data_IF_834673498112
#
_entry.id   IF_834673498112
#
_cell.length_a   1.000
_cell.length_b   1.000
_cell.length_c   1.000
_cell.angle_alpha   90.00
_cell.angle_beta   90.00
_cell.angle_gamma   90.00
#
_symmetry.space_group_name_H-M   'P 1'
#
loop_
_entity.id
_entity.type
_entity.pdbx_description
1 polymer ?
#
# COMPACT_ATOMS: atom_id res chain seq x y z
N UNK A 1 -32.78 -57.25 -24.31
CA UNK A 1 -32.94 -55.89 -23.52
C UNK A 1 -32.09 -54.71 -23.79
N UNK A 2 -32.74 -54.01 -24.93
CA UNK A 2 -32.01 -53.51 -25.63
C UNK A 2 -31.72 -51.95 -24.18
N UNK A 3 -30.30 -51.63 -23.58
CA UNK A 3 -30.10 -50.67 -22.64
C UNK A 3 -30.27 -49.34 -22.98
N UNK A 4 -31.16 -48.84 -21.83
CA UNK A 4 -31.39 -47.31 -22.46
C UNK A 4 -30.12 -46.00 -22.67
N UNK A 5 -29.09 -46.87 -21.91
CA UNK A 5 -27.54 -46.24 -22.44
C UNK A 5 -27.94 -46.11 -24.29
N UNK A 6 -28.18 -46.85 -24.57
CA UNK A 6 -28.11 -47.28 -26.69
C UNK A 6 -29.18 -46.05 -27.27
N UNK A 7 -29.91 -45.72 -26.86
CA UNK A 7 -30.18 -44.46 -26.85
C UNK A 7 -29.85 -42.99 -26.93
N UNK A 8 -28.75 -43.01 -26.27
CA UNK A 8 -28.06 -41.69 -26.17
C UNK A 8 -27.10 -41.87 -27.47
N UNK A 9 -26.41 -42.12 -27.88
CA UNK A 9 -25.62 -42.33 -29.38
C UNK A 9 -26.61 -42.22 -30.58
N UNK A 10 -27.85 -42.75 -30.66
CA UNK A 10 -28.49 -42.63 -31.51
C UNK A 10 -29.31 -41.30 -31.50
N UNK A 11 -30.17 -40.89 -30.59
CA UNK A 11 -31.08 -39.24 -30.31
C UNK A 11 -29.73 -38.46 -30.55
N UNK A 12 -28.41 -38.50 -30.23
CA UNK A 12 -27.03 -37.45 -30.54
C UNK A 12 -26.84 -37.56 -32.17
N UNK A 13 -27.08 -38.72 -33.03
CA UNK A 13 -26.51 -38.67 -34.10
C UNK A 13 -28.16 -37.88 -34.93
N UNK A 14 -29.16 -38.54 -34.59
CA UNK A 14 -30.19 -37.92 -35.05
C UNK A 14 -30.39 -36.36 -34.96
N UNK A 15 -29.99 -35.85 -33.84
CA UNK A 15 -29.64 -34.74 -33.76
C UNK A 15 -28.70 -33.54 -33.51
N UNK A 16 -27.66 -34.13 -34.21
CA UNK A 16 -26.34 -33.83 -34.38
C UNK A 16 -26.36 -32.01 -34.95
N UNK A 17 -27.38 -31.63 -35.72
CA UNK A 17 -26.78 -30.14 -35.85
C UNK A 17 -27.51 -29.30 -34.68
N UNK A 18 -28.45 -29.52 -34.07
CA UNK A 18 -29.29 -29.24 -33.10
C UNK A 18 -28.35 -29.19 -31.37
N UNK A 19 -27.68 -30.36 -31.65
CA UNK A 19 -26.59 -30.46 -30.19
C UNK A 19 -25.21 -29.78 -30.53
N UNK A 20 -25.00 -29.84 -31.21
CA UNK A 20 -23.99 -29.04 -32.13
C UNK A 20 -24.01 -27.39 -32.05
N UNK A 21 -25.47 -26.52 -32.22
CA UNK A 21 -25.87 -25.53 -31.90
C UNK A 21 -25.85 -24.89 -30.89
N UNK A 22 -26.74 -26.37 -30.20
CA UNK A 22 -26.86 -25.98 -28.68
C UNK A 22 -25.38 -25.91 -27.77
N UNK A 23 -24.33 -26.62 -28.21
CA UNK A 23 -23.28 -26.41 -27.66
C UNK A 23 -22.10 -24.98 -27.69
N UNK A 24 -22.28 -24.77 -29.08
CA UNK A 24 -22.01 -23.35 -29.17
C UNK A 24 -22.58 -22.13 -28.95
N UNK A 25 -23.70 -22.59 -28.53
CA UNK A 25 -24.05 -21.07 -27.37
C UNK A 25 -24.05 -21.28 -26.17
N UNK A 26 -23.91 -22.50 -25.74
CA UNK A 26 -23.71 -22.85 -24.03
C UNK A 26 -21.79 -22.02 -24.33
N UNK A 27 -20.94 -22.64 -25.44
CA UNK A 27 -19.79 -22.31 -25.20
C UNK A 27 -19.44 -20.67 -25.27
N UNK A 28 -20.19 -19.89 -26.35
CA UNK A 28 -20.38 -18.31 -26.59
C UNK A 28 -20.83 -17.63 -24.97
N UNK A 29 -21.53 -18.27 -24.88
CA UNK A 29 -22.25 -17.78 -23.35
C UNK A 29 -21.49 -18.04 -22.26
N UNK A 30 -20.76 -18.74 -22.05
CA UNK A 30 -19.56 -19.04 -21.03
C UNK A 30 -17.85 -18.10 -21.31
N UNK A 31 -17.69 -18.02 -22.42
CA UNK A 31 -16.87 -16.86 -23.24
C UNK A 31 -17.60 -15.66 -23.19
N UNK A 32 -18.47 -15.44 -23.22
CA UNK A 32 -18.91 -14.13 -22.98
C UNK A 32 -18.99 -13.76 -21.55
N UNK A 33 -19.35 -14.63 -20.53
CA UNK A 33 -19.30 -14.05 -19.05
C UNK A 33 -18.05 -14.23 -18.33
N UNK A 34 -17.01 -15.06 -18.50
CA UNK A 34 -15.90 -15.07 -18.43
C UNK A 34 -14.98 -13.78 -18.52
N UNK A 35 -15.08 -13.42 -20.24
CA UNK A 35 -14.57 -12.00 -20.62
C UNK A 35 -14.96 -11.29 -19.93
N UNK A 36 -16.43 -10.66 -19.54
CA UNK A 36 -16.90 -9.48 -18.77
C UNK A 36 -16.47 -9.95 -17.24
N UNK A 37 -16.24 -10.67 -16.51
CA UNK A 37 -15.87 -10.89 -15.20
C UNK A 37 -13.86 -10.40 -15.39
N UNK A 38 -13.78 -11.26 -16.22
CA UNK A 38 -12.01 -10.87 -16.66
C UNK A 38 -11.72 -9.42 -16.86
N UNK A 39 -12.11 -8.86 -17.89
CA UNK A 39 -12.10 -7.55 -17.77
C UNK A 39 -12.86 -6.52 -16.63
N UNK A 40 -13.75 -6.40 -15.63
CA UNK A 40 -13.99 -5.96 -14.48
C UNK A 40 -13.15 -6.17 -13.00
N UNK A 41 -12.19 -7.71 -13.05
CA UNK A 41 -10.88 -8.30 -12.01
C UNK A 41 -10.13 -6.70 -12.77
N UNK A 42 -9.41 -7.29 -14.10
CA UNK A 42 -8.38 -6.19 -14.00
C UNK A 42 -8.41 -4.86 -13.86
N UNK A 43 -9.83 -4.46 -14.55
CA UNK A 43 -9.64 -2.86 -14.18
C UNK A 43 -9.45 -2.54 -12.15
N UNK A 44 -10.22 -3.61 -11.63
CA UNK A 44 -10.29 -3.35 -10.05
C UNK A 44 -9.19 -3.34 -9.70
N UNK A 45 -8.08 -4.17 -10.48
CA UNK A 45 -6.63 -4.43 -9.83
C UNK A 45 -5.88 -3.40 -10.43
N UNK A 46 -6.46 -2.45 -11.51
CA UNK A 46 -5.18 -1.87 -11.94
C UNK A 46 -5.71 -0.17 -11.49
N UNK A 47 -7.02 -0.09 -10.80
CA UNK A 47 -7.29 1.31 -9.67
C UNK A 47 -6.35 0.30 -8.50
N UNK A 48 -5.95 -0.58 -7.79
CA UNK A 48 -5.66 -0.97 -6.36
C UNK A 48 -4.16 -0.13 -6.90
N UNK A 49 -3.58 -1.27 -7.85
CA UNK A 49 -2.12 -0.90 -8.39
C UNK A 49 -1.86 0.63 -8.23
N UNK A 50 -2.49 1.31 -9.21
CA UNK A 50 -2.76 2.85 -9.03
C UNK A 50 -2.61 3.58 -7.87
N UNK A 51 -3.76 3.27 -6.97
CA UNK A 51 -4.06 3.79 -5.53
C UNK A 51 -2.85 3.38 -4.77
N UNK A 52 -2.31 1.74 -4.79
CA UNK A 52 -1.27 1.88 -4.06
C UNK A 52 0.42 2.84 -4.22
N UNK A 53 0.38 3.12 -5.69
CA UNK A 53 1.15 4.18 -6.05
C UNK A 53 1.27 5.31 -5.33
N UNK A 54 -0.37 6.18 -5.29
CA UNK A 54 -0.41 7.23 -4.46
C UNK A 54 -0.63 7.41 -3.44
N UNK A 55 -1.05 6.45 -2.54
CA UNK A 55 -1.63 6.16 -1.16
C UNK A 55 -0.97 5.41 -0.23
N UNK A 56 0.26 4.74 -1.14
CA UNK A 56 1.44 3.44 -0.38
C UNK A 56 0.22 2.34 -0.01
N UNK A 57 1.13 1.31 0.04
CA UNK A 57 0.21 0.05 0.30
C UNK A 57 0.09 -0.32 1.98
N UNK A 58 -0.43 0.51 2.66
CA UNK A 58 -0.96 0.59 3.80
C UNK A 58 -2.25 0.43 4.28
N UNK A 59 -2.97 -0.25 5.35
CA UNK A 59 -4.21 -0.60 5.15
C UNK A 59 -4.66 0.10 6.59
N UNK A 60 -3.80 0.71 7.52
CA UNK A 60 -4.26 1.35 8.58
C UNK A 60 -3.01 2.04 9.14
N UNK A 61 -2.81 3.45 9.47
CA UNK A 61 -2.09 4.26 10.43
C UNK A 61 -2.51 4.51 11.74
N UNK A 62 -1.47 4.28 12.72
CA UNK A 62 -2.06 4.09 13.89
C UNK A 62 -0.93 5.28 14.91
N UNK A 63 -1.33 6.19 15.32
CA UNK A 63 -0.77 7.31 16.47
C UNK A 63 -1.23 6.63 17.79
N UNK A 64 -0.13 7.53 18.49
CA UNK A 64 -0.02 7.61 19.83
C UNK A 64 -0.27 6.48 20.51
N UNK A 65 0.94 5.62 20.54
CA UNK A 65 1.19 4.04 20.51
C UNK A 65 2.60 3.89 21.15
N UNK A 66 2.76 3.26 22.05
CA UNK A 66 4.60 2.94 22.11
C UNK A 66 5.44 2.47 21.56
N UNK A 67 7.16 2.33 21.31
CA UNK A 67 7.32 1.20 20.54
C UNK A 67 7.26 0.27 20.87
N UNK A 68 7.07 0.04 22.21
CA UNK A 68 7.05 -1.45 22.62
C UNK A 68 5.65 -2.24 22.31
N UNK A 69 4.30 -1.14 21.77
CA UNK A 69 3.37 -1.64 21.31
C UNK A 69 3.30 -1.82 19.78
N UNK A 70 4.35 -1.38 19.34
CA UNK A 70 4.26 -0.96 18.06
C UNK A 70 5.15 -2.97 17.81
N UNK A 71 6.30 -2.78 17.95
CA UNK A 71 6.45 -3.61 18.58
C UNK A 71 5.68 -5.41 18.60
N UNK A 72 5.00 -5.58 19.41
CA UNK A 72 4.01 -6.27 19.35
C UNK A 72 3.10 -6.44 18.54
N UNK A 73 2.49 -5.33 17.69
CA UNK A 73 2.29 -5.21 16.74
C UNK A 73 2.32 -5.97 15.54
N UNK A 74 4.14 -5.68 15.28
CA UNK A 74 4.73 -6.24 14.00
C UNK A 74 5.07 -7.49 13.74
N UNK A 75 5.15 -8.48 15.41
CA UNK A 75 5.30 -9.40 15.60
C UNK A 75 4.15 -10.41 15.27
N UNK A 76 2.51 -10.01 15.07
CA UNK A 76 1.16 -10.26 14.83
C UNK A 76 1.37 -11.12 13.05
N UNK A 77 1.03 -12.21 13.50
CA UNK A 77 1.02 -13.33 11.92
C UNK A 77 0.08 -12.72 11.09
N UNK A 78 -0.41 -12.07 11.30
CA UNK A 78 -1.71 -11.30 9.89
C UNK A 78 -1.43 -9.99 9.55
N UNK A 79 -0.63 -9.58 10.44
CA UNK A 79 0.77 -7.92 10.47
C UNK A 79 1.85 -8.50 9.05
N UNK A 80 1.93 -8.61 7.81
CA UNK A 80 3.19 -8.40 6.53
C UNK A 80 4.15 -7.60 6.90
N UNK A 81 3.55 -6.24 6.81
CA UNK A 81 4.95 -4.95 7.65
C UNK A 81 4.25 -4.12 8.40
N UNK A 82 4.98 -3.51 9.15
CA UNK A 82 4.63 -2.14 10.37
C UNK A 82 6.12 -1.24 10.00
N UNK A 83 5.86 -0.21 9.86
CA UNK A 83 6.58 0.79 9.29
C UNK A 83 6.51 2.21 10.04
N UNK A 84 7.50 2.32 11.14
CA UNK A 84 7.02 4.22 11.80
C UNK A 84 7.22 5.09 11.03
N UNK A 85 6.43 6.58 10.82
CA UNK A 85 7.14 7.47 10.04
C UNK A 85 6.67 8.77 10.92
N UNK A 86 7.46 9.27 10.77
CA UNK A 86 7.66 10.76 11.66
C UNK A 86 7.98 11.73 10.71
N UNK A 87 7.94 13.52 10.92
CA UNK A 87 7.83 14.16 10.04
C UNK A 87 8.30 15.59 11.11
N UNK A 88 9.36 16.06 10.65
CA UNK A 88 9.31 17.76 11.53
C UNK A 88 8.98 18.53 10.16
N UNK A 89 8.78 19.96 10.06
CA UNK A 89 8.78 20.92 9.37
C UNK A 89 7.60 20.36 7.92
N UNK A 90 6.73 19.56 8.53
CA UNK A 90 5.94 19.19 7.25
C UNK A 90 5.58 19.89 6.33
N UNK A 91 4.99 21.13 6.68
CA UNK A 91 4.75 22.45 5.89
C UNK A 91 5.62 23.30 5.59
N UNK A 92 6.77 23.21 5.59
CA UNK A 92 8.11 23.77 5.08
C UNK A 92 8.22 25.40 5.83
N UNK A 93 7.71 25.53 7.43
CA UNK A 93 8.16 27.17 8.09
C UNK A 93 8.50 26.90 9.59
N UNK A 94 9.60 25.86 9.82
CA UNK A 94 9.99 25.46 10.76
C UNK A 94 11.75 25.84 10.77
N UNK A 95 11.97 26.76 9.47
CA UNK A 95 13.34 27.05 9.69
C UNK A 95 14.22 25.51 8.90
N UNK A 96 14.17 24.62 8.75
CA UNK A 96 14.44 23.58 8.54
C UNK A 96 15.20 23.95 6.58
N UNK A 97 16.57 23.97 6.54
CA UNK A 97 16.36 24.22 4.75
C UNK A 97 17.85 23.36 4.83
N UNK A 98 17.72 23.00 3.32
CA UNK A 98 18.66 23.11 1.98
C UNK A 98 18.56 23.56 0.92
N UNK A 99 20.08 24.10 1.37
CA UNK A 99 20.11 25.34 -0.02
C UNK A 99 19.56 26.61 -0.08
N UNK A 100 18.90 26.96 1.37
CA UNK A 100 18.10 28.04 1.62
C UNK A 100 16.40 27.48 1.55
N UNK A 101 16.30 26.59 1.22
CA UNK A 101 14.87 25.98 0.53
C UNK A 101 14.70 25.32 1.86
N UNK A 102 13.50 25.38 2.31
CA UNK A 102 12.80 25.26 3.08
C UNK A 102 12.25 23.48 2.73
N UNK A 103 13.01 22.52 4.04
CA UNK A 103 12.41 21.05 4.02
C UNK A 103 11.92 20.36 4.77
N UNK A 104 11.11 18.91 4.27
CA UNK A 104 10.50 18.65 5.76
C UNK A 104 11.43 17.42 5.69
N UNK A 105 11.78 17.38 7.44
CA UNK A 105 12.93 16.27 7.43
C UNK A 105 11.68 14.86 8.06
N UNK A 106 12.12 13.90 6.92
CA UNK A 106 11.10 12.36 7.61
C UNK A 106 11.97 11.41 7.73
N UNK A 107 11.57 10.75 8.81
CA UNK A 107 12.02 9.78 10.04
C UNK A 107 11.31 8.16 9.43
N UNK A 108 12.11 7.55 9.54
CA UNK A 108 11.73 6.20 9.29
C UNK A 108 12.51 5.08 9.40
N UNK A 109 12.02 3.92 8.63
CA UNK A 109 13.15 2.62 8.22
C UNK A 109 12.70 1.94 6.95
N UNK A 110 13.90 1.53 6.79
CA UNK A 110 13.68 0.34 5.38
C UNK A 110 12.38 -0.20 4.73
N UNK A 111 11.88 -0.62 6.16
CA UNK A 111 10.16 -1.08 5.35
C UNK A 111 9.14 -0.37 4.94
N UNK A 112 9.23 1.04 5.21
CA UNK A 112 8.72 2.55 4.89
C UNK A 112 8.46 2.11 2.93
N UNK A 113 9.98 2.00 2.38
CA UNK A 113 10.22 1.65 0.92
C UNK A 113 9.93 1.07 0.53
N UNK A 114 10.27 -0.32 1.00
CA UNK A 114 9.96 -1.95 0.90
C UNK A 114 9.08 -2.90 0.64
N UNK A 115 8.32 -1.61 1.53
CA UNK A 115 6.45 -2.23 1.82
C UNK A 115 5.50 -1.60 1.57
N UNK A 116 5.76 -0.76 2.16
CA UNK A 116 4.17 0.28 2.34
C UNK A 116 4.75 1.47 1.00
N UNK A 117 5.46 1.94 0.92
CA UNK A 117 5.52 2.73 -0.42
C UNK A 117 6.53 1.71 -1.51
N UNK A 118 6.58 1.01 -2.19
CA UNK A 118 7.83 0.08 -2.63
C UNK A 118 7.70 1.10 -3.92
N UNK A 119 7.09 1.57 -4.99
CA UNK A 119 7.23 2.16 -5.85
C UNK A 119 8.11 3.35 -5.84
N UNK A 120 8.17 4.22 -4.69
CA UNK A 120 8.67 6.04 -4.49
C UNK A 120 9.82 5.93 -4.54
N UNK A 121 10.34 4.89 -3.83
CA UNK A 121 12.80 4.77 -4.40
C UNK A 121 12.80 4.80 -5.66
N UNK A 122 12.96 5.63 -5.82
CA UNK A 122 14.01 5.70 -7.37
C UNK A 122 15.18 5.80 -8.20
N UNK A 123 16.13 5.70 -7.06
CA UNK A 123 17.28 5.41 -6.99
C UNK A 123 18.22 5.08 -5.60
N UNK A 124 19.32 4.22 -5.26
CA UNK A 124 20.41 4.01 -4.69
C UNK A 124 19.19 3.05 -3.35
N UNK A 125 19.22 3.72 -2.24
CA UNK A 125 19.11 2.78 -0.99
C UNK A 125 18.03 3.35 0.22
N UNK A 126 17.42 3.25 1.21
CA UNK A 126 17.09 4.06 2.28
C UNK A 126 18.23 4.03 3.04
N UNK A 127 18.29 4.80 3.92
CA UNK A 127 20.07 5.23 4.87
C UNK A 127 20.14 3.98 6.30
N UNK A 128 21.16 3.89 6.17
CA UNK A 128 21.93 2.36 7.03
C UNK A 128 22.57 3.01 8.14
N UNK A 129 22.60 4.35 8.11
CA UNK A 129 23.36 4.86 9.36
C UNK A 129 22.87 6.57 9.36
N UNK A 130 23.24 7.20 10.41
CA UNK A 130 22.64 8.43 10.89
C UNK A 130 23.44 9.58 10.06
N UNK A 131 24.60 9.01 9.20
CA UNK A 131 24.86 10.29 8.56
C UNK A 131 24.63 10.34 6.74
N UNK A 132 23.53 9.16 7.07
CA UNK A 132 23.12 8.93 5.49
C UNK A 132 21.88 9.59 5.19
N UNK A 133 21.21 10.12 4.20
CA UNK A 133 20.13 10.45 3.85
C UNK A 133 19.95 9.83 2.74
N UNK A 134 18.22 10.22 1.99
CA UNK A 134 17.75 10.16 0.98
C UNK A 134 17.03 11.87 0.63
N UNK A 135 16.90 12.39 -0.50
CA UNK A 135 16.19 13.45 -1.05
C UNK A 135 14.99 13.10 -1.45
N UNK A 136 14.30 13.50 -2.02
CA UNK A 136 12.92 13.93 -3.63
C UNK A 136 13.63 14.05 -4.42
N UNK A 137 13.55 13.63 -5.32
CA UNK A 137 13.43 13.80 -6.95
C UNK A 137 13.32 15.66 -7.45
N UNK A 138 12.32 15.74 -6.36
CA UNK A 138 12.56 17.04 -7.17
C UNK A 138 13.90 18.07 -6.30
N UNK A 139 14.39 17.77 -5.11
CA UNK A 139 15.36 18.30 -4.72
C UNK A 139 16.68 17.79 -5.25
N UNK A 140 16.45 16.78 -5.89
CA UNK A 140 17.75 15.99 -6.91
C UNK A 140 17.73 17.00 -7.66
N UNK A 141 16.86 17.40 -8.87
CA UNK A 141 16.49 18.00 -10.04
C UNK A 141 17.06 19.56 -9.70
N UNK A 142 16.49 19.76 -8.13
CA UNK A 142 16.76 21.65 -8.75
C UNK A 142 18.19 21.75 -8.16
N UNK A 143 19.10 20.85 -7.25
CA UNK A 143 20.44 20.78 -7.14
C UNK A 143 21.39 20.02 -7.61
N UNK A 144 21.14 19.86 -8.69
CA UNK A 144 21.72 18.28 -9.47
C UNK A 144 22.80 17.49 -8.52
N UNK A 145 21.80 16.63 -7.67
CA UNK A 145 22.68 16.10 -6.79
C UNK A 145 22.50 14.59 -7.74
N UNK A 146 23.73 14.21 -6.75
CA UNK A 146 24.30 12.66 -7.45
C UNK A 146 24.30 11.42 -5.95
N UNK A 147 24.06 10.08 -5.78
CA UNK A 147 24.31 9.61 -4.87
C UNK A 147 25.83 9.70 -4.21
N UNK A 148 26.30 9.39 -3.14
CA UNK A 148 27.28 10.05 -2.69
C UNK A 148 27.59 11.41 -2.15
N UNK A 149 27.18 12.26 -3.24
CA UNK A 149 27.37 13.81 -2.54
C UNK A 149 27.07 14.45 -0.73
N UNK A 150 27.57 14.85 -0.59
CA UNK A 150 27.35 15.74 0.63
C UNK A 150 26.58 16.62 0.76
N UNK A 151 25.46 16.88 1.40
CA UNK A 151 24.13 17.87 1.46
C UNK A 151 24.09 18.38 2.63
N UNK A 152 24.25 19.60 3.20
CA UNK A 152 23.93 20.11 4.55
C UNK A 152 22.40 20.76 4.71
N UNK A 153 21.93 20.45 5.72
CA UNK A 153 20.75 20.81 5.92
C UNK A 153 20.93 21.77 7.90
N UNK A 154 21.06 23.58 7.31
CA UNK A 154 20.62 24.19 8.18
C UNK A 154 19.40 23.81 9.69
N UNK A 155 19.43 24.02 9.94
CA UNK A 155 18.35 23.40 11.68
C UNK A 155 18.38 25.71 12.01
N UNK A 156 16.97 25.19 12.80
CA UNK A 156 16.66 26.90 13.26
C UNK A 156 17.22 27.14 14.29
N UNK A 157 17.92 26.33 15.56
CA UNK A 157 18.68 26.56 16.56
C UNK A 157 19.46 25.51 16.66
N UNK A 158 19.76 24.85 16.10
CA UNK A 158 20.89 24.28 16.00
C UNK A 158 22.30 24.57 15.46
N UNK A 159 23.42 23.46 15.46
CA UNK A 159 23.89 23.53 14.21
C UNK A 159 23.65 23.06 12.81
N UNK A 160 24.43 23.13 11.65
CA UNK A 160 23.99 22.57 10.59
C UNK A 160 24.35 21.08 10.45
N UNK A 161 23.85 20.35 9.70
CA UNK A 161 23.85 18.90 9.65
C UNK A 161 24.50 18.51 8.01
N UNK A 162 25.23 17.66 8.24
CA UNK A 162 25.74 17.04 7.11
C UNK A 162 25.78 15.19 6.81
N UNK A 163 25.03 15.30 5.70
CA UNK A 163 24.79 13.97 5.52
C UNK A 163 25.14 13.37 4.19
N UNK A 164 25.57 12.42 3.60
CA UNK A 164 25.91 11.60 2.83
C UNK A 164 24.74 11.09 1.67
N UNK A 165 24.30 11.23 0.46
CA UNK A 165 22.97 11.16 -0.18
C UNK A 165 23.49 9.63 -0.83
N UNK A 166 22.48 9.22 -0.04
CA UNK A 166 21.99 6.99 -0.16
C UNK A 166 21.18 6.88 -1.37
N UNK A 167 20.20 7.60 -1.58
CA UNK A 167 19.86 7.78 -2.85
C UNK A 167 18.31 8.60 -2.85
N UNK A 168 17.14 8.14 -3.87
CA UNK A 168 15.97 9.51 -4.19
C UNK A 168 14.99 8.97 -3.72
N UNK A 169 14.03 9.40 -3.73
CA UNK A 169 12.54 9.36 -3.30
C UNK A 169 11.97 10.03 -4.62
N UNK A 170 10.66 9.96 -4.96
CA UNK A 170 9.26 10.48 -5.53
C UNK A 170 8.69 11.11 -4.82
N UNK A 171 8.21 12.42 -4.97
CA UNK A 171 7.66 13.43 -3.88
C UNK A 171 6.14 12.74 -3.66
N UNK A 172 6.05 12.64 -2.44
CA UNK A 172 5.02 11.53 -1.70
C UNK A 172 3.90 12.89 -1.44
N UNK A 173 2.96 13.55 -1.79
CA UNK A 173 1.67 14.43 -1.21
C UNK A 173 1.02 13.73 0.14
N UNK A 174 1.39 11.78 0.73
CA UNK A 174 1.02 11.52 1.81
C UNK A 174 1.74 11.48 2.67
N UNK A 175 3.10 11.93 2.38
CA UNK A 175 4.21 11.80 3.54
C UNK A 175 4.59 13.19 4.19
N UNK A 176 4.67 14.08 2.94
CA UNK A 176 4.76 15.98 3.16
C UNK A 176 3.74 16.53 2.51
N UNK A 177 3.94 17.68 2.83
CA UNK A 177 3.29 18.76 1.67
C UNK A 177 3.89 18.50 0.22
N UNK A 178 3.01 19.00 -0.50
CA UNK A 178 3.48 18.66 -2.20
C UNK A 178 3.98 19.68 -2.70
N UNK A 179 4.12 20.33 -1.68
CA UNK A 179 5.26 22.14 -2.09
C UNK A 179 6.55 22.27 -1.20
N UNK A 180 6.62 20.86 -0.74
CA UNK A 180 7.89 20.91 0.09
C UNK A 180 9.05 20.08 -0.62
N UNK A 181 9.94 20.00 -0.45
CA UNK A 181 10.86 19.23 -0.90
C UNK A 181 11.78 18.54 0.50
N UNK A 182 11.82 16.74 0.53
CA UNK A 182 11.54 15.87 1.41
C UNK A 182 13.24 15.42 1.85
N UNK A 183 13.73 15.31 2.99
CA UNK A 183 14.38 14.62 3.26
C UNK A 183 14.28 13.38 4.28
N UNK A 184 14.81 12.07 3.82
CA UNK A 184 14.75 10.82 4.32
C UNK A 184 16.07 10.32 5.13
N UNK A 185 15.57 10.19 6.65
CA UNK A 185 16.41 9.70 7.88
C UNK A 185 16.25 8.80 8.59
N UNK A 186 17.04 8.26 9.18
CA UNK A 186 16.55 6.95 10.12
C UNK A 186 15.86 7.61 11.60
N UNK A 187 14.88 6.88 11.87
CA UNK A 187 13.97 7.08 13.08
C UNK A 187 14.97 7.59 14.16
N UNK A 188 16.43 6.99 14.34
CA UNK A 188 16.84 7.51 15.35
C UNK A 188 17.69 8.96 15.30
N UNK A 189 18.16 9.26 13.96
CA UNK A 189 18.91 10.48 13.55
C UNK A 189 17.43 11.12 13.54
N UNK A 190 15.93 11.20 12.92
CA UNK A 190 15.05 12.63 13.18
C UNK A 190 14.92 12.53 14.60
N UNK A 191 14.81 11.82 15.60
CA UNK A 191 14.54 11.94 16.88
C UNK A 191 15.67 12.75 17.49
N UNK A 192 17.18 12.51 17.48
CA UNK A 192 17.92 12.85 18.11
C UNK A 192 18.04 14.65 17.49
N UNK A 193 17.13 14.90 16.25
CA UNK A 193 17.53 15.91 15.58
C UNK A 193 15.77 16.83 16.71
N UNK A 194 15.03 16.47 16.80
CA UNK A 194 13.94 17.11 17.35
C UNK A 194 14.21 16.87 18.70
N UNK A 195 14.65 16.34 19.79
CA UNK A 195 15.33 16.79 20.83
C UNK A 195 16.23 17.79 20.73
N UNK A 196 17.59 18.28 19.90
CA UNK A 196 18.51 18.87 19.86
C UNK A 196 17.96 20.19 19.39
N UNK A 197 17.21 20.36 18.73
CA UNK A 197 16.03 21.35 17.90
C UNK A 197 14.95 22.02 18.51
N UNK A 198 14.24 21.28 18.93
CA UNK A 198 12.40 21.19 19.24
C UNK A 198 11.82 21.39 20.45
N UNK A 199 12.78 21.74 21.80
CA UNK A 199 11.94 21.54 22.85
C UNK A 199 11.76 22.67 23.19
N UNK A 200 10.95 23.31 22.42
CA UNK A 200 10.54 24.85 22.66
C UNK A 200 8.37 24.61 21.89
N UNK A 201 8.01 23.60 22.56
CA UNK A 201 6.31 23.75 22.69
C UNK A 201 5.67 22.69 21.46
N UNK A 202 6.52 21.89 20.98
CA UNK A 202 5.69 20.86 19.89
C UNK A 202 5.35 19.69 21.02
N UNK A 203 4.01 19.53 21.79
CA UNK A 203 3.48 18.37 22.12
C UNK A 203 3.85 17.34 21.87
N UNK A 204 5.09 16.52 21.90
CA UNK A 204 5.32 15.11 21.51
C UNK A 204 5.69 15.10 20.46
N UNK A 205 6.73 14.08 19.62
CA UNK A 205 7.07 13.25 18.53
C UNK A 205 6.08 12.78 18.19
N UNK A 206 5.18 13.18 16.82
CA UNK A 206 4.69 12.61 16.35
C UNK A 206 4.97 11.30 15.61
N UNK A 207 4.54 10.23 15.98
CA UNK A 207 4.97 9.56 15.12
C UNK A 207 3.69 8.54 14.59
N UNK A 208 3.51 7.71 13.38
CA UNK A 208 2.68 7.03 12.58
C UNK A 208 3.21 5.71 12.25
N UNK A 209 2.48 5.02 12.69
CA UNK A 209 2.82 3.41 12.05
C UNK A 209 1.98 2.83 11.31
N UNK A 210 2.76 2.91 10.12
CA UNK A 210 2.13 2.39 9.06
C UNK A 210 1.98 1.25 9.33
N UNK A 211 0.46 0.29 9.12
CA UNK A 211 0.26 -1.41 8.69
C UNK A 211 0.35 -1.78 7.75
N UNK A 212 0.70 -2.93 7.13
CA UNK A 212 -0.09 -3.68 6.08
C UNK A 212 -0.39 -5.08 6.33
N UNK A 213 -1.54 -5.56 6.39
CA UNK A 213 -2.08 -6.95 7.07
C UNK A 213 -1.86 -8.01 5.61
N UNK A 214 -1.46 -8.78 6.21
CA UNK A 214 -0.57 -10.16 5.05
C UNK A 214 -1.80 -10.55 4.15
N UNK A 215 -3.21 -10.72 4.54
CA UNK A 215 -4.55 -10.57 3.57
C UNK A 215 -5.30 -9.92 3.30
N UNK A 216 -5.47 -9.48 2.11
CA UNK A 216 -6.50 -8.53 1.60
C UNK A 216 -8.35 -8.90 1.29
N UNK A 217 -7.88 -10.35 1.60
CA UNK A 217 -9.37 -11.10 1.99
C UNK A 217 -10.29 -10.72 2.70
N UNK A 218 -10.13 -10.24 4.21
CA UNK A 218 -10.53 -10.09 5.02
C UNK A 218 -9.99 -8.91 5.52
N UNK A 219 -10.09 -7.90 5.18
CA UNK A 219 -8.83 -6.60 6.10
C UNK A 219 -9.84 -5.93 6.66
N UNK A 220 -11.11 -5.55 6.70
CA UNK A 220 -11.78 -4.76 7.66
C UNK A 220 -11.92 -5.75 9.04
N UNK A 221 -11.87 -7.36 8.85
CA UNK A 221 -12.33 -7.99 10.05
C UNK A 221 -10.71 -8.20 10.44
N UNK A 222 -9.44 -8.02 10.20
CA UNK A 222 -8.42 -7.65 10.58
C UNK A 222 -8.43 -6.34 11.57
N UNK A 223 -8.66 -5.56 10.81
CA UNK A 223 -8.45 -4.06 11.35
C UNK A 223 -9.11 -4.03 12.88
N UNK A 224 -10.49 -4.54 12.50
CA UNK A 224 -11.41 -4.67 13.92
C UNK A 224 -10.86 -5.84 15.07
N UNK A 225 -10.39 -6.55 14.81
CA UNK A 225 -8.97 -7.79 15.67
C UNK A 225 -8.22 -7.04 16.27
N UNK A 226 -7.57 -6.58 15.56
CA UNK A 226 -6.31 -5.68 16.24
C UNK A 226 -6.76 -4.28 17.03
N UNK A 227 -7.92 -3.62 16.46
CA UNK A 227 -7.88 -2.66 17.47
C UNK A 227 -8.69 -2.80 18.86
N UNK A 228 -9.60 -4.40 18.91
CA UNK A 228 -10.50 -5.16 19.72
C UNK A 228 -8.88 -5.39 21.02
N UNK A 229 -7.82 -6.42 20.23
CA UNK A 229 -7.02 -7.27 20.89
C UNK A 229 -5.90 -6.46 21.87
N UNK A 230 -5.70 -5.46 21.01
CA UNK A 230 -4.55 -4.21 21.35
C UNK A 230 -5.39 -2.81 21.93
N UNK A 231 -6.25 -2.61 22.13
CA UNK A 231 -7.28 -1.78 22.68
C UNK A 231 -6.99 -0.45 22.45
N UNK A 232 -7.08 -0.24 20.76
CA UNK A 232 -6.82 0.84 20.32
C UNK A 232 -8.10 1.78 20.05
N UNK A 233 -7.29 2.87 20.31
CA UNK A 233 -9.88 3.62 20.31
C UNK A 233 -9.75 4.06 18.78
N UNK A 234 -10.73 4.45 18.16
CA UNK A 234 -11.18 5.25 16.83
C UNK A 234 -10.38 6.50 16.10
N UNK A 235 -9.85 7.01 17.41
CA UNK A 235 -9.19 8.64 16.95
C UNK A 235 -7.49 8.16 16.79
N UNK A 236 -6.86 6.98 17.13
CA UNK A 236 -5.39 6.43 17.53
C UNK A 236 -5.78 5.81 15.93
N UNK A 237 -6.77 5.42 14.91
CA UNK A 237 -6.29 4.17 14.06
C UNK A 237 -7.01 5.20 12.84
N UNK A 238 -6.09 5.50 11.88
CA UNK A 238 -6.82 6.17 10.57
C UNK A 238 -6.72 5.15 9.65
N UNK A 239 -7.50 5.07 8.79
CA UNK A 239 -8.07 3.78 7.40
C UNK A 239 -7.62 4.41 5.99
N UNK A 240 -6.57 4.14 5.32
CA UNK A 240 -6.48 4.51 3.62
C UNK A 240 -7.99 3.74 3.01
N UNK A 241 -8.79 4.66 3.33
CA UNK A 241 -10.19 4.52 2.74
C UNK A 241 -10.24 3.94 1.08
N UNK A 242 -9.94 4.78 0.18
CA UNK A 242 -9.40 4.94 -1.08
C UNK A 242 -8.93 3.32 -1.47
N UNK A 243 -7.81 2.79 -0.23
CA UNK A 243 -7.34 1.49 -0.89
C UNK A 243 -8.27 0.22 0.05
N UNK A 244 -8.49 0.57 1.19
CA UNK A 244 -9.36 -0.45 1.33
C UNK A 244 -11.17 -0.68 0.57
N UNK A 245 -11.17 0.53 0.17
CA UNK A 245 -12.85 -0.02 -0.46
C UNK A 245 -12.68 -0.15 -1.83
N UNK A 246 -11.52 -0.25 -2.51
CA UNK A 246 -11.54 -1.12 -3.94
C UNK A 246 -11.01 -2.34 -3.49
N UNK A 247 -10.37 -2.85 -2.52
CA UNK A 247 -10.20 -4.37 -1.62
C UNK A 247 -11.28 -4.99 -1.37
N UNK A 248 -12.24 -4.20 -0.76
CA UNK A 248 -13.62 -4.63 -0.68
C UNK A 248 -14.32 -4.76 -1.89
N UNK A 249 -14.56 -4.04 -3.12
CA UNK A 249 -14.91 -3.94 -4.42
C UNK A 249 -13.95 -5.20 -4.97
N UNK A 250 -13.31 -5.62 -4.46
CA UNK A 250 -12.27 -6.54 -5.92
C UNK A 250 -13.02 -8.40 -4.70
N UNK A 251 -12.92 -8.35 -3.45
CA UNK A 251 -13.49 -9.21 -2.87
C UNK A 251 -14.93 -9.71 -2.84
N UNK A 252 -15.91 -8.67 -3.18
CA UNK A 252 -17.50 -8.88 -3.42
C UNK A 252 -17.14 -9.27 -5.04
N UNK A 253 -16.52 -8.63 -6.07
CA UNK A 253 -16.59 -9.52 -7.38
C UNK A 253 -16.24 -10.57 -7.30
N UNK A 254 -15.02 -11.04 -7.02
CA UNK A 254 -14.90 -12.40 -6.48
C UNK A 254 -15.84 -13.37 -6.56
N UNK A 255 -16.35 -13.04 -5.20
CA UNK A 255 -17.69 -13.48 -4.52
C UNK A 255 -18.74 -13.96 -5.61
N UNK A 256 -19.04 -12.91 -6.16
CA UNK A 256 -20.03 -12.75 -7.48
C UNK A 256 -19.36 -13.87 -8.67
N UNK A 257 -18.47 -13.92 -8.86
CA UNK A 257 -17.90 -14.56 -10.03
C UNK A 257 -18.36 -16.36 -9.65
N UNK A 258 -17.77 -16.71 -8.48
CA UNK A 258 -17.45 -17.73 -7.85
C UNK A 258 -19.31 -18.09 -7.77
N UNK A 259 -19.98 -17.55 -7.00
CA UNK A 259 -21.71 -17.20 -7.46
C UNK A 259 -21.97 -17.76 -8.82
N UNK A 260 -21.85 -17.53 -9.38
CA UNK A 260 -21.86 -17.27 -11.13
C UNK A 260 -21.75 -18.60 -11.71
N UNK A 261 -20.44 -18.95 -11.36
CA UNK A 261 -19.96 -20.55 -12.03
C UNK A 261 -20.62 -21.35 -11.65
N UNK A 262 -20.82 -21.63 -10.04
CA UNK A 262 -21.91 -22.41 -9.37
C UNK A 262 -22.92 -22.52 -9.91
N UNK A 263 -23.66 -21.38 -10.08
CA UNK A 263 -25.00 -21.42 -10.99
C UNK A 263 -25.16 -22.06 -12.23
N UNK A 264 -24.14 -21.50 -13.47
CA UNK A 264 -23.92 -22.17 -14.42
C UNK A 264 -23.72 -23.68 -13.97
N UNK A 265 -22.80 -24.37 -13.36
CA UNK A 265 -22.47 -25.77 -13.17
C UNK A 265 -23.96 -26.49 -13.37
N UNK A 266 -24.65 -25.95 -11.90
CA UNK A 266 -25.88 -26.29 -11.48
C UNK A 266 -26.89 -26.48 -12.58
N UNK A 267 -27.18 -25.38 -13.32
CA UNK A 267 -27.92 -25.45 -14.22
C UNK A 267 -27.06 -26.53 -15.49
N UNK A 268 -26.02 -26.53 -15.60
CA UNK A 268 -25.62 -27.82 -16.84
C UNK A 268 -26.08 -28.95 -15.78
N UNK A 269 -26.09 -29.48 -14.56
CA UNK A 269 -26.38 -30.57 -13.92
C UNK A 269 -27.57 -30.78 -14.25
N UNK A 270 -29.07 -30.02 -14.18
CA UNK A 270 -29.96 -30.31 -14.24
C UNK A 270 -30.64 -30.81 -15.88
N UNK A 271 -29.57 -30.48 -16.93
CA UNK A 271 -29.62 -30.65 -18.03
C UNK A 271 -28.55 -31.87 -18.40
N UNK A 272 -28.08 -32.45 -17.89
CA UNK A 272 -27.39 -33.39 -18.43
C UNK A 272 -27.91 -34.89 -17.82
#
# INVERSE_FOLDING_TARGET
MKRYLDLVPISAKVHRKQNRMSIFCIALAVFLVTTIFGMADMFIRSQIIKTQAETGNWHIGIQNITSEDAAVIAARPDVAALAPYNVLNYDGKQGYTLAETEVALCGSNDRLFAKIFPNMLSEGAFPKTDNEAMVTESAKDMLDLHIGDEITISTPAGPDMVFTLSGFVENTANLMSSDTYGVFLTTEKLYDIYLTNDNNGLSGYPTVYYVQFASTLNVQSEIENLKSQCGLSGDQVSENTKLLGLLGQSTSSFMIQVYAAAAVLFVLVLFA
#
